data_IF_962677187696
#
_entry.id   IF_962677187696
#
_cell.length_a   1.000
_cell.length_b   1.000
_cell.length_c   1.000
_cell.angle_alpha   90.00
_cell.angle_beta   90.00
_cell.angle_gamma   90.00
#
_symmetry.space_group_name_H-M   'P 1'
#
loop_
_entity.id
_entity.type
_entity.pdbx_description
1 polymer ?
#
# COMPACT_ATOMS: atom_id res chain seq x y z
N UNK A 1 -13.34 29.10 -10.49
CA UNK A 1 -12.79 28.16 -9.51
C UNK A 1 -12.02 28.22 -8.75
N UNK A 2 -10.19 28.38 -9.43
CA UNK A 2 -9.18 28.55 -8.43
C UNK A 2 -9.46 29.89 -7.40
N UNK A 3 -10.13 31.00 -7.99
CA UNK A 3 -10.27 32.29 -6.57
C UNK A 3 -11.30 31.70 -5.81
N UNK A 4 -11.84 30.89 -5.86
CA UNK A 4 -13.17 30.17 -4.76
C UNK A 4 -12.45 29.43 -3.85
N UNK A 5 -11.74 28.43 -4.85
CA UNK A 5 -10.51 27.62 -3.90
C UNK A 5 -9.63 28.35 -3.15
N UNK A 6 -9.17 28.97 -3.40
CA UNK A 6 -8.56 29.90 -2.25
C UNK A 6 -8.82 30.57 -0.73
N UNK A 7 -9.93 30.95 -0.94
CA UNK A 7 -10.58 30.57 -0.23
C UNK A 7 -11.37 29.80 0.88
N UNK A 8 -10.26 28.59 0.85
CA UNK A 8 -10.95 27.66 0.81
C UNK A 8 -11.18 27.66 3.23
N UNK A 9 -10.59 28.72 3.82
CA UNK A 9 -10.39 28.48 5.00
C UNK A 9 -11.94 29.21 5.29
N UNK A 10 -13.07 29.63 4.41
CA UNK A 10 -14.61 30.03 4.61
C UNK A 10 -15.40 29.19 4.40
N UNK A 11 -15.73 28.21 5.26
CA UNK A 11 -16.96 27.36 4.98
C UNK A 11 -17.91 27.80 4.05
N UNK A 12 -18.26 28.88 4.08
CA UNK A 12 -19.45 29.63 3.29
C UNK A 12 -19.29 29.52 1.65
N UNK A 13 -18.03 29.66 1.24
CA UNK A 13 -17.12 30.07 0.10
C UNK A 13 -17.21 28.39 -0.34
N UNK A 14 -16.34 27.27 0.81
CA UNK A 14 -16.51 26.18 0.88
C UNK A 14 -17.55 25.37 0.10
N UNK A 15 -18.80 25.58 0.93
CA UNK A 15 -20.07 24.98 0.58
C UNK A 15 -20.59 24.99 -0.40
N UNK A 16 -20.63 26.82 -0.80
CA UNK A 16 -20.95 27.11 -2.47
C UNK A 16 -20.31 26.24 -3.23
N UNK A 17 -19.08 26.48 -3.47
CA UNK A 17 -17.84 25.75 -4.22
C UNK A 17 -18.39 24.22 -4.80
N UNK A 18 -18.50 23.60 -3.71
CA UNK A 18 -18.80 22.06 -3.91
C UNK A 18 -20.20 21.93 -4.23
N UNK A 19 -21.23 22.91 -3.50
CA UNK A 19 -22.35 22.73 -4.06
C UNK A 19 -22.49 22.92 -6.19
N UNK A 20 -21.77 23.82 -6.40
CA UNK A 20 -21.59 24.60 -7.58
C UNK A 20 -21.29 23.29 -8.63
N UNK A 21 -20.14 22.65 -7.92
CA UNK A 21 -19.11 21.53 -8.79
C UNK A 21 -20.50 20.42 -8.66
N UNK A 22 -21.01 19.86 -7.77
CA UNK A 22 -22.01 18.85 -8.12
C UNK A 22 -22.99 18.78 -9.01
N UNK A 23 -23.66 20.62 -8.79
CA UNK A 23 -24.93 20.78 -9.99
C UNK A 23 -24.61 20.34 -10.96
N UNK A 24 -23.19 21.09 -11.38
CA UNK A 24 -22.30 21.43 -12.59
C UNK A 24 -21.56 19.76 -13.35
N UNK A 25 -21.62 18.99 -12.40
CA UNK A 25 -20.11 17.94 -12.71
C UNK A 25 -20.41 17.49 -13.91
N UNK A 26 -21.38 17.26 -14.47
CA UNK A 26 -21.91 16.78 -15.63
C UNK A 26 -21.35 17.67 -17.02
N UNK A 27 -22.08 18.79 -16.89
CA UNK A 27 -21.96 19.77 -17.69
C UNK A 27 -19.55 19.96 -17.64
N UNK A 28 -19.15 20.33 -16.47
CA UNK A 28 -18.20 20.58 -16.17
C UNK A 28 -17.18 19.21 -17.02
N UNK A 29 -17.50 18.07 -16.88
CA UNK A 29 -16.38 17.14 -17.36
C UNK A 29 -16.58 16.87 -18.45
N UNK A 30 -18.14 17.83 -19.73
CA UNK A 30 -17.75 17.49 -21.15
C UNK A 30 -17.30 18.87 -21.53
N UNK A 31 -17.46 19.90 -20.93
CA UNK A 31 -16.82 20.91 -21.57
C UNK A 31 -15.63 21.50 -21.12
N UNK A 32 -14.92 20.85 -20.20
CA UNK A 32 -13.63 21.30 -19.17
C UNK A 32 -13.33 20.07 -18.49
N UNK A 33 -13.21 19.05 -19.41
CA UNK A 33 -12.47 17.68 -18.65
C UNK A 33 -11.46 17.67 -18.18
N UNK A 34 -10.12 18.51 -18.16
CA UNK A 34 -8.99 18.52 -17.28
C UNK A 34 -9.36 19.42 -15.97
N UNK A 35 -10.22 20.34 -15.85
CA UNK A 35 -10.23 21.30 -14.70
C UNK A 35 -10.27 20.59 -13.66
N UNK A 36 -11.09 19.42 -13.11
CA UNK A 36 -11.27 19.08 -11.91
C UNK A 36 -10.04 17.99 -11.40
N UNK A 37 -9.14 17.44 -12.45
CA UNK A 37 -7.64 16.93 -12.52
C UNK A 37 -6.96 17.96 -12.11
N UNK A 38 -6.93 19.32 -12.66
CA UNK A 38 -5.76 20.33 -12.60
C UNK A 38 -5.61 21.04 -11.10
N UNK A 39 -6.86 20.90 -10.47
CA UNK A 39 -7.44 22.34 -9.66
C UNK A 39 -7.48 20.65 -8.46
N UNK A 40 -7.00 19.87 -8.07
CA UNK A 40 -7.56 18.67 -7.82
C UNK A 40 -6.79 18.98 -5.45
N UNK A 41 -5.83 20.02 -5.63
CA UNK A 41 -4.88 19.67 -4.70
C UNK A 41 -5.87 21.08 -3.85
N UNK A 42 -6.08 21.69 -4.78
CA UNK A 42 -6.80 23.00 -3.84
C UNK A 42 -8.40 22.20 -3.49
N UNK A 43 -9.19 21.04 -4.06
CA UNK A 43 -10.29 21.01 -3.64
C UNK A 43 -10.33 19.88 -2.31
N UNK A 44 -8.63 19.25 -2.07
CA UNK A 44 -8.24 18.40 -1.37
C UNK A 44 -7.69 19.78 0.17
N UNK A 45 -7.35 20.98 -0.25
CA UNK A 45 -7.33 21.71 1.06
C UNK A 45 -8.60 22.00 1.79
N UNK A 46 -9.51 22.10 0.72
CA UNK A 46 -10.89 22.70 0.78
C UNK A 46 -11.36 21.61 1.86
N UNK A 47 -11.45 20.36 1.38
CA UNK A 47 -11.76 19.16 2.76
C UNK A 47 -11.09 18.63 3.55
N UNK A 48 -9.87 19.06 3.05
CA UNK A 48 -8.91 19.07 5.02
C UNK A 48 -9.53 20.04 6.00
N UNK A 49 -9.49 21.42 5.51
CA UNK A 49 -10.07 22.50 5.89
C UNK A 49 -11.36 22.18 6.65
N UNK A 50 -12.24 21.84 6.08
CA UNK A 50 -14.06 22.22 6.72
C UNK A 50 -14.43 20.37 6.53
N UNK A 51 -13.72 19.05 6.89
CA UNK A 51 -14.18 17.79 6.51
C UNK A 51 -15.45 17.32 7.35
N UNK A 52 -15.24 17.65 8.62
CA UNK A 52 -16.95 17.14 8.86
C UNK A 52 -17.92 17.51 8.58
N UNK A 53 -18.21 18.70 7.61
CA UNK A 53 -19.81 18.79 6.71
C UNK A 53 -19.55 18.45 5.66
N UNK A 54 -18.55 18.11 5.03
CA UNK A 54 -18.44 18.91 3.64
C UNK A 54 -18.18 16.82 2.89
N UNK A 55 -18.02 15.98 3.61
CA UNK A 55 -17.19 14.69 3.48
C UNK A 55 -18.37 14.05 2.48
N UNK A 56 -19.40 14.07 2.32
CA UNK A 56 -20.61 13.33 1.48
C UNK A 56 -20.62 14.10 0.25
N UNK A 57 -20.70 15.52 0.11
CA UNK A 57 -20.10 16.06 -1.60
C UNK A 57 -18.99 16.01 -1.68
N UNK A 58 -18.09 15.58 -0.60
CA UNK A 58 -16.91 15.47 -1.75
C UNK A 58 -16.29 14.34 -2.52
N UNK A 59 -17.34 12.85 -1.81
CA UNK A 59 -17.06 11.86 -2.06
C UNK A 59 -17.92 12.20 -3.55
N UNK A 60 -18.35 12.34 -4.05
CA UNK A 60 -19.63 12.95 -5.09
C UNK A 60 -18.45 13.45 -6.02
N UNK A 61 -17.39 13.98 -5.86
CA UNK A 61 -16.58 15.11 -7.07
C UNK A 61 -15.49 13.99 -7.48
N UNK A 62 -14.74 13.02 -5.86
CA UNK A 62 -13.73 12.22 -6.10
C UNK A 62 -13.77 11.67 -7.04
N UNK A 63 -14.73 10.79 -7.71
CA UNK A 63 -14.44 10.10 -9.02
C UNK A 63 -13.86 11.14 -10.23
N UNK A 64 -14.36 12.49 -10.26
CA UNK A 64 -14.57 13.22 -11.41
C UNK A 64 -12.91 13.97 -11.40
N UNK A 65 -12.36 13.76 -10.30
CA UNK A 65 -10.82 14.49 -10.17
C UNK A 65 -9.33 13.31 -10.54
N UNK A 66 -10.38 11.81 -11.54
CA UNK A 66 -9.53 10.57 -11.92
C UNK A 66 -9.62 11.04 -13.59
N UNK A 67 -8.20 11.32 -13.70
CA UNK A 67 -7.92 11.91 -15.03
C UNK A 67 -6.68 11.00 -15.26
N UNK A 68 -5.73 11.03 -16.45
CA UNK A 68 -4.83 9.95 -16.61
C UNK A 68 -3.66 10.70 -16.39
N UNK A 69 -3.87 12.11 -16.01
CA UNK A 69 -2.76 13.04 -15.60
C UNK A 69 -3.05 13.15 -13.87
N UNK A 70 -4.01 13.07 -13.45
CA UNK A 70 -4.16 13.38 -12.16
C UNK A 70 -4.54 11.77 -11.19
N UNK A 71 -4.68 10.62 -11.68
CA UNK A 71 -4.81 9.37 -11.15
C UNK A 71 -3.55 8.77 -10.27
N UNK A 72 -2.48 9.18 -10.72
CA UNK A 72 -1.42 8.60 -9.50
C UNK A 72 -0.79 9.85 -8.69
N UNK A 73 -1.02 11.48 -8.85
CA UNK A 73 -0.36 12.09 -8.03
C UNK A 73 -1.99 12.16 -7.07
N UNK A 74 -3.24 11.89 -7.43
CA UNK A 74 -3.92 12.07 -6.44
C UNK A 74 -3.77 10.97 -5.59
N UNK A 75 -3.87 10.01 -5.70
CA UNK A 75 -3.68 8.64 -4.98
C UNK A 75 -2.82 9.46 -3.82
N UNK A 76 -1.30 9.43 -3.89
CA UNK A 76 -0.57 9.83 -3.23
C UNK A 76 -0.98 11.61 -2.13
N UNK A 77 -1.90 12.31 -2.92
CA UNK A 77 -2.75 13.38 -2.11
C UNK A 77 -3.44 12.62 -1.24
N UNK A 78 -4.15 12.07 -1.44
CA UNK A 78 -5.37 11.33 -0.66
C UNK A 78 -4.71 10.88 0.23
N UNK A 79 -4.27 10.24 0.41
CA UNK A 79 -2.83 9.21 1.52
C UNK A 79 -2.48 10.04 2.10
N UNK A 80 -1.89 11.12 1.52
CA UNK A 80 -1.11 12.25 2.32
C UNK A 80 -2.27 13.30 3.15
N UNK A 81 -3.68 13.27 2.99
CA UNK A 81 -4.43 14.09 3.63
C UNK A 81 -4.23 14.38 5.26
N UNK A 82 -3.99 13.61 6.04
CA UNK A 82 -3.48 14.31 7.09
C UNK A 82 -2.22 14.28 7.53
N UNK A 83 -0.91 14.54 6.73
CA UNK A 83 -0.09 15.36 6.04
C UNK A 83 -0.35 16.70 5.86
N UNK A 84 -1.17 17.00 4.75
CA UNK A 84 -2.13 17.98 4.63
C UNK A 84 -2.19 19.12 5.51
N UNK A 85 -3.33 18.70 5.96
CA UNK A 85 -3.74 19.18 7.88
C UNK A 85 -2.25 19.73 8.82
N UNK A 86 -1.16 18.85 8.53
CA UNK A 86 -0.55 19.64 9.90
C UNK A 86 0.41 20.65 8.84
N UNK A 87 0.91 20.29 7.56
CA UNK A 87 0.45 21.48 6.97
C UNK A 87 -0.09 22.74 6.78
N UNK A 88 -1.19 22.56 6.57
CA UNK A 88 -1.85 23.85 6.69
C UNK A 88 -2.27 24.67 8.23
N UNK A 89 -2.34 23.91 9.45
CA UNK A 89 -2.07 24.20 10.35
C UNK A 89 -0.88 24.83 10.91
N UNK A 90 -0.08 24.40 10.41
CA UNK A 90 1.43 25.04 10.82
C UNK A 90 1.68 26.23 9.83
N UNK A 91 0.95 26.63 8.71
CA UNK A 91 0.75 27.83 8.17
C UNK A 91 -0.12 29.05 9.14
N UNK A 92 -1.20 28.33 9.42
CA UNK A 92 -2.10 29.15 10.50
C UNK A 92 -1.43 29.46 11.63
N UNK A 93 -0.80 28.82 12.23
CA UNK A 93 0.26 29.23 13.49
C UNK A 93 1.08 30.17 12.74
N UNK A 94 2.11 30.65 11.73
CA UNK A 94 2.99 31.15 10.99
C UNK A 94 2.48 32.21 10.72
N UNK A 95 1.14 32.65 10.22
CA UNK A 95 0.70 33.71 9.66
C UNK A 95 -0.80 34.14 9.40
N UNK A 96 -1.43 33.50 10.49
CA UNK A 96 -2.91 33.74 11.08
C UNK A 96 -3.71 33.26 10.27
N UNK A 97 -5.27 33.73 10.50
CA UNK A 97 -6.47 33.03 9.76
C UNK A 97 -6.41 33.28 8.19
N UNK A 98 -5.69 34.44 7.67
CA UNK A 98 -5.45 34.60 6.06
C UNK A 98 -4.62 33.80 5.33
N UNK A 99 -5.31 32.39 5.48
CA UNK A 99 -3.99 31.18 4.92
C UNK A 99 -3.48 31.19 3.52
N UNK A 100 -5.42 31.40 2.67
CA UNK A 100 -4.88 31.20 1.33
C UNK A 100 -4.32 32.25 0.61
N UNK A 101 -4.39 33.28 0.83
CA UNK A 101 -3.11 34.54 0.51
C UNK A 101 -1.92 34.73 0.62
N UNK A 102 -1.78 33.85 2.53
CA UNK A 102 -0.36 33.69 3.16
C UNK A 102 0.62 32.66 2.11
N UNK A 103 -0.43 31.40 1.94
CA UNK A 103 0.58 30.20 0.98
C UNK A 103 0.51 31.11 -0.33
N UNK A 104 -0.24 31.69 -1.01
CA UNK A 104 0.19 32.32 -2.37
C UNK A 104 1.39 33.40 -2.12
N UNK A 105 1.50 34.27 -1.25
CA UNK A 105 2.89 34.60 -0.73
C UNK A 105 3.84 33.70 -0.71
N UNK A 106 4.12 32.87 0.32
CA UNK A 106 5.15 31.80 -0.03
C UNK A 106 5.47 31.27 -0.85
N UNK A 107 4.58 30.80 -1.72
CA UNK A 107 4.78 30.29 -3.40
C UNK A 107 5.52 31.33 -4.12
N UNK A 108 5.16 32.56 -4.09
CA UNK A 108 5.58 33.46 -5.18
C UNK A 108 7.29 33.52 -4.60
N UNK A 109 8.20 33.18 -5.28
CA UNK A 109 9.41 32.83 -4.68
C UNK A 109 10.36 33.75 -4.11
N UNK A 110 11.11 33.99 -3.64
CA UNK A 110 11.85 35.15 -3.37
C UNK A 110 12.61 35.00 -4.55
N UNK A 111 13.30 34.66 -5.45
CA UNK A 111 13.89 34.72 -6.55
C UNK A 111 13.85 35.56 -7.34
N UNK A 112 12.30 36.53 -7.66
CA UNK A 112 12.24 37.10 -8.33
C UNK A 112 12.38 38.83 -7.49
N UNK A 113 12.65 38.71 -6.11
CA UNK A 113 12.77 39.80 -4.56
C UNK A 113 14.19 39.73 -4.70
N UNK A 114 14.70 38.76 -5.22
CA UNK A 114 16.49 38.70 -5.20
C UNK A 114 16.76 39.26 -6.00
N UNK A 115 16.28 38.92 -6.87
CA UNK A 115 16.79 39.51 -8.70
C UNK A 115 16.35 41.22 -8.99
N UNK A 116 15.17 41.18 -8.15
CA UNK A 116 14.74 42.61 -8.22
C UNK A 116 15.74 44.02 -7.15
N UNK A 117 16.39 43.18 -6.08
CA UNK A 117 16.77 43.53 -5.59
C UNK A 117 18.60 43.76 -5.69
N UNK A 118 18.99 42.50 -6.30
CA UNK A 118 20.15 42.81 -6.75
C UNK A 118 20.29 43.74 -8.16
N UNK A 119 19.23 43.76 -9.28
CA UNK A 119 19.33 44.87 -9.98
C UNK A 119 18.95 46.40 -9.30
N UNK A 120 18.49 46.24 -8.36
CA UNK A 120 18.37 47.72 -7.42
C UNK A 120 19.89 48.14 -6.85
N UNK A 121 20.63 47.10 -6.32
CA UNK A 121 21.70 47.40 -5.83
C UNK A 121 22.65 47.89 -6.79
N UNK A 122 22.64 47.16 -8.04
CA UNK A 122 23.55 47.12 -9.18
C UNK A 122 23.65 48.75 -10.08
N UNK A 123 22.20 48.84 -9.68
CA UNK A 123 21.80 50.66 -10.63
C UNK A 123 21.39 51.93 -9.66
N UNK A 124 21.51 51.04 -7.81
CA UNK A 124 21.44 52.67 -7.11
C UNK A 124 22.59 53.02 -6.29
N UNK A 125 23.58 51.34 -6.23
CA UNK A 125 24.85 51.19 -5.84
C UNK A 125 25.16 51.42 -4.15
N UNK A 126 23.96 50.80 -3.16
CA UNK A 126 23.89 51.24 -2.37
C UNK A 126 23.82 49.57 -1.85
N UNK A 127 25.36 49.17 -0.81
CA UNK A 127 25.60 48.07 0.27
C UNK A 127 24.45 47.97 0.94
N UNK A 128 24.17 46.86 0.94
CA UNK A 128 23.02 46.44 2.46
C UNK A 128 24.00 46.62 3.46
N UNK A 129 23.90 47.24 4.87
CA UNK A 129 24.48 47.10 5.15
C UNK A 129 23.89 46.21 6.29
N UNK A 130 24.98 44.92 7.06
CA UNK A 130 25.01 43.96 7.56
C UNK A 130 23.97 43.87 9.19
N UNK A 131 22.76 44.08 8.77
CA UNK A 131 21.80 43.90 9.69
C UNK A 131 22.15 42.68 10.76
N UNK A 132 23.44 42.31 11.25
CA UNK A 132 23.71 41.37 12.26
C UNK A 132 22.62 42.00 13.31
N UNK A 133 21.68 41.29 13.80
CA UNK A 133 20.68 41.37 14.65
C UNK A 133 20.70 40.41 15.72
N UNK A 134 21.43 39.94 16.71
CA UNK A 134 21.59 39.04 17.52
C UNK A 134 19.91 38.82 17.92
N UNK A 135 19.31 37.12 17.96
CA UNK A 135 18.23 36.84 19.28
C UNK A 135 19.42 35.27 19.18
N UNK A 136 19.66 35.30 20.14
CA UNK A 136 20.04 33.85 20.34
C UNK A 136 18.87 33.75 21.71
N UNK A 137 17.73 32.80 21.31
CA UNK A 137 16.90 31.92 22.36
C UNK A 137 16.89 30.84 21.54
N UNK A 138 17.80 29.72 22.20
CA UNK A 138 17.78 28.37 22.29
C UNK A 138 16.20 27.55 22.42
N UNK A 139 15.73 27.68 21.24
CA UNK A 139 14.74 26.09 21.10
C UNK A 139 14.92 25.51 20.04
N UNK A 140 15.31 24.57 20.01
CA UNK A 140 15.63 23.35 18.96
C UNK A 140 14.51 22.58 18.46
N UNK A 141 13.86 22.92 17.54
CA UNK A 141 12.96 21.94 16.91
C UNK A 141 12.32 22.52 15.82
N UNK A 142 12.46 24.21 15.47
CA UNK A 142 11.43 24.64 14.17
C UNK A 142 12.01 24.27 13.01
N UNK A 143 11.39 23.42 12.57
CA UNK A 143 11.36 22.78 11.24
C UNK A 143 10.51 24.17 10.23
N UNK A 144 11.59 24.61 9.32
CA UNK A 144 10.99 25.91 8.27
C UNK A 144 9.55 25.58 7.66
N UNK A 145 9.03 26.81 7.50
CA UNK A 145 8.00 26.81 6.52
C UNK A 145 8.48 26.35 5.08
N UNK A 146 9.73 27.13 5.10
CA UNK A 146 10.33 27.11 3.35
C UNK A 146 11.30 25.74 3.01
N UNK A 147 10.37 24.78 4.35
CA UNK A 147 11.01 23.34 3.69
C UNK A 147 10.36 22.92 2.11
N UNK A 148 11.19 22.53 1.85
CA UNK A 148 10.44 21.83 0.21
C UNK A 148 9.56 21.14 -0.18
N UNK A 149 9.73 19.85 1.26
CA UNK A 149 8.47 19.05 1.21
C UNK A 149 7.36 19.52 1.26
N UNK A 150 7.11 20.35 1.82
CA UNK A 150 5.84 21.19 2.36
C UNK A 150 5.03 22.31 1.37
N UNK A 151 6.19 23.10 0.78
CA UNK A 151 5.78 23.93 -0.36
C UNK A 151 5.02 23.25 -1.59
N UNK A 152 5.48 21.93 -2.02
CA UNK A 152 4.34 21.19 -2.88
C UNK A 152 3.42 20.48 -2.16
N UNK A 153 3.79 20.00 -1.12
CA UNK A 153 2.05 19.79 -0.93
C UNK A 153 1.43 20.71 -0.61
N UNK A 154 1.78 21.58 -0.21
CA UNK A 154 1.09 23.33 -0.62
C UNK A 154 0.44 24.26 -1.87
N UNK A 155 1.07 23.36 -3.33
CA UNK A 155 0.65 23.51 -4.14
C UNK A 155 -0.70 23.80 -5.07
N UNK A 156 -0.88 24.46 -5.56
CA UNK A 156 -2.71 24.87 -5.97
C UNK A 156 -3.29 23.86 -7.19
N UNK A 157 -2.37 23.79 -7.86
CA UNK A 157 -2.19 23.26 -8.82
C UNK A 157 -1.51 21.67 -9.18
N UNK A 158 -1.83 21.16 -10.05
CA UNK A 158 -1.54 19.40 -9.96
C UNK A 158 -0.42 19.64 -11.15
N UNK A 159 0.82 19.89 -11.05
CA UNK A 159 2.19 19.66 -11.95
C UNK A 159 2.44 18.06 -12.65
N UNK A 160 1.71 17.49 -12.03
CA UNK A 160 2.03 16.01 -12.43
C UNK A 160 2.42 15.41 -11.07
N UNK A 161 3.22 14.52 -11.37
CA UNK A 161 4.10 13.45 -10.41
C UNK A 161 5.31 14.57 -9.39
N UNK A 162 5.00 15.12 -8.44
CA UNK A 162 6.25 15.17 -7.63
C UNK A 162 7.00 14.57 -6.88
N UNK A 163 8.19 14.31 -6.98
CA UNK A 163 8.39 13.05 -6.03
C UNK A 163 8.41 13.46 -4.40
N UNK A 164 8.17 12.52 -3.88
CA UNK A 164 7.78 13.20 -2.29
C UNK A 164 8.59 12.34 -1.46
N UNK A 165 9.28 12.87 -0.55
CA UNK A 165 10.62 12.30 -0.09
C UNK A 165 10.10 11.87 1.42
N UNK A 166 9.41 11.03 1.19
CA UNK A 166 9.02 10.97 2.87
C UNK A 166 9.71 10.00 4.04
N UNK A 167 11.01 9.47 3.38
CA UNK A 167 11.98 9.13 4.03
C UNK A 167 12.39 10.10 4.74
N UNK A 168 12.85 11.26 4.77
CA UNK A 168 13.21 12.63 5.28
C UNK A 168 13.59 12.36 6.69
N UNK A 169 14.55 12.35 7.50
CA UNK A 169 14.53 12.53 8.71
C UNK A 169 13.87 13.27 9.40
N UNK A 170 13.72 14.68 8.77
CA UNK A 170 13.05 15.54 9.45
C UNK A 170 11.25 15.57 8.97
N UNK A 171 10.99 15.01 8.28
CA UNK A 171 9.53 14.48 8.64
C UNK A 171 9.21 13.10 9.26
N UNK A 172 10.38 12.94 9.46
CA UNK A 172 9.75 11.14 10.78
C UNK A 172 9.87 11.97 12.12
N UNK A 173 10.71 12.75 12.05
CA UNK A 173 10.63 14.00 13.49
C UNK A 173 9.39 14.44 13.59
N UNK A 174 8.90 15.20 12.68
CA UNK A 174 7.69 16.09 13.14
C UNK A 174 6.25 14.71 12.69
N UNK A 175 6.63 13.88 12.02
CA UNK A 175 5.08 12.94 12.19
C UNK A 175 5.17 12.16 13.83
N UNK A 176 6.24 11.88 14.08
CA UNK A 176 6.86 11.29 15.39
C UNK A 176 5.82 12.37 16.65
N UNK A 177 6.33 13.79 16.46
CA UNK A 177 6.54 14.71 17.33
C UNK A 177 4.54 15.11 17.76
N UNK A 178 3.97 15.40 16.12
CA UNK A 178 2.60 15.32 15.46
C UNK A 178 1.85 14.29 16.58
N UNK A 179 1.90 12.63 16.76
CA UNK A 179 1.77 12.23 16.80
C UNK A 179 1.57 12.42 18.56
N UNK A 180 2.63 12.42 19.21
CA UNK A 180 2.80 12.62 20.51
C UNK A 180 1.77 13.85 21.30
N UNK A 181 1.67 14.82 20.01
CA UNK A 181 1.07 15.99 20.97
C UNK A 181 -0.44 15.90 20.58
N UNK A 182 -1.70 16.75 21.24
CA UNK A 182 -2.90 16.64 20.78
C UNK A 182 -3.24 16.90 20.01
N UNK A 183 -4.30 15.63 19.30
CA UNK A 183 -4.86 15.66 17.80
C UNK A 183 -5.52 16.55 17.74
N UNK A 184 -5.98 17.73 16.65
CA UNK A 184 -6.57 18.23 16.02
C UNK A 184 -7.47 17.78 16.06
N UNK A 185 -9.22 18.30 16.11
CA UNK A 185 -10.12 17.82 15.52
C UNK A 185 -10.49 17.64 13.94
N UNK A 186 -9.38 18.60 12.97
CA UNK A 186 -9.51 18.27 11.71
C UNK A 186 -8.37 17.13 11.77
N UNK A 187 -7.28 17.09 12.42
CA UNK A 187 -6.35 16.06 12.04
C UNK A 187 -7.56 14.47 12.30
N UNK A 188 -8.10 14.64 13.41
CA UNK A 188 -8.71 13.40 13.59
C UNK A 188 -9.56 12.60 12.64
N UNK A 189 -10.30 13.81 12.18
CA UNK A 189 -11.26 13.86 10.89
C UNK A 189 -10.41 13.36 9.91
N UNK A 190 -9.53 13.80 9.34
CA UNK A 190 -9.18 13.01 8.41
C UNK A 190 -8.68 11.78 8.80
N UNK A 191 -7.87 11.52 9.44
CA UNK A 191 -7.39 10.36 9.63
C UNK A 191 -8.64 9.38 9.30
N UNK A 192 -9.96 9.77 9.52
CA UNK A 192 -11.23 8.96 9.36
C UNK A 192 -11.81 8.72 8.02
N UNK A 193 -11.44 10.38 7.01
CA UNK A 193 -11.93 9.97 6.06
C UNK A 193 -11.07 9.41 4.95
N UNK A 194 -9.41 9.72 4.98
CA UNK A 194 -8.80 9.33 4.50
C UNK A 194 -9.02 8.13 3.82
N UNK A 195 -9.10 6.74 4.70
CA UNK A 195 -9.61 5.51 4.28
C UNK A 195 -11.15 5.45 3.33
N UNK A 196 -11.51 5.66 3.26
CA UNK A 196 -12.52 6.32 2.95
C UNK A 196 -12.85 6.46 1.41
N UNK A 197 -12.33 7.78 1.32
CA UNK A 197 -12.07 8.39 0.04
C UNK A 197 -10.96 7.28 -0.42
N UNK A 198 -9.98 6.91 0.10
CA UNK A 198 -9.02 5.65 -0.83
C UNK A 198 -9.93 4.44 -1.29
N UNK A 199 -10.98 4.16 -0.26
CA UNK A 199 -12.02 2.92 -1.10
C UNK A 199 -12.60 3.42 -1.40
N UNK A 200 -13.25 4.52 -2.18
CA UNK A 200 -13.82 5.19 -3.56
C UNK A 200 -13.13 4.78 -4.37
N UNK A 201 -11.77 5.50 -4.34
CA UNK A 201 -10.82 5.64 -5.35
C UNK A 201 -10.05 4.76 -6.09
N UNK A 202 -10.37 3.47 -5.06
CA UNK A 202 -9.76 1.93 -5.09
C UNK A 202 -11.62 1.62 -6.48
N UNK A 203 -11.87 1.57 -6.01
CA UNK A 203 -13.46 0.89 -6.50
C UNK A 203 -13.44 1.28 -7.53
N UNK A 204 -13.35 2.73 -7.67
CA UNK A 204 -13.29 3.32 -9.10
C UNK A 204 -12.59 3.16 -10.21
N UNK A 205 -11.30 3.05 -9.72
CA UNK A 205 -10.09 2.78 -10.20
C UNK A 205 -9.81 1.35 -11.05
N UNK A 206 -10.83 0.29 -9.97
CA UNK A 206 -11.27 -1.29 -10.56
C UNK A 206 -11.87 -1.09 -11.74
N UNK A 207 -13.11 -0.15 -11.58
CA UNK A 207 -13.99 0.27 -12.62
C UNK A 207 -13.80 0.79 -14.20
N UNK A 208 -13.07 1.83 -14.09
CA UNK A 208 -12.99 2.53 -15.13
C UNK A 208 -11.69 2.70 -15.63
N UNK A 209 -10.76 2.78 -14.89
CA UNK A 209 -9.17 2.93 -15.46
C UNK A 209 -8.54 1.90 -15.90
N UNK A 210 -7.77 2.13 -16.97
CA UNK A 210 -7.06 1.51 -17.87
C UNK A 210 -5.91 0.58 -17.43
N UNK A 211 -5.47 -0.98 -17.63
CA UNK A 211 -4.37 -1.80 -16.60
C UNK A 211 -2.83 -0.92 -17.10
N UNK A 212 -2.87 -0.46 -17.76
CA UNK A 212 -1.68 0.59 -17.41
C UNK A 212 -1.21 1.55 -16.12
N UNK A 213 -2.55 2.24 -16.11
CA UNK A 213 -2.54 3.30 -14.92
C UNK A 213 -2.64 2.04 -13.95
N UNK A 214 -3.15 1.11 -13.76
CA UNK A 214 -3.42 0.49 -12.48
C UNK A 214 -2.48 -0.47 -12.24
N UNK A 215 -1.30 -0.79 -13.33
CA UNK A 215 0.48 -1.32 -13.20
C UNK A 215 1.29 -0.63 -12.65
N UNK A 216 0.97 0.90 -12.78
CA UNK A 216 1.71 2.23 -12.22
C UNK A 216 1.25 2.21 -11.32
N UNK A 217 0.21 2.27 -10.51
CA UNK A 217 -0.48 2.40 -9.24
C UNK A 217 0.01 1.33 -8.38
N UNK A 218 0.10 0.08 -8.64
CA UNK A 218 0.96 -0.93 -7.69
C UNK A 218 2.26 -0.98 -7.12
N UNK A 219 3.19 -0.60 -7.89
CA UNK A 219 4.34 0.10 -6.89
C UNK A 219 4.61 1.00 -6.35
N UNK A 220 3.41 1.94 -6.13
CA UNK A 220 3.72 3.35 -5.63
C UNK A 220 2.95 2.52 -4.19
N UNK A 221 1.59 1.50 -4.15
CA UNK A 221 1.02 0.95 -3.27
C UNK A 221 2.13 0.29 -2.36
N UNK A 222 2.94 -0.56 -2.80
CA UNK A 222 4.28 -1.13 -2.21
C UNK A 222 5.36 -0.27 -1.40
N UNK A 223 5.25 1.14 -1.90
CA UNK A 223 6.50 1.57 -1.66
C UNK A 223 5.67 2.29 -0.45
N UNK A 224 4.68 2.65 -0.35
CA UNK A 224 3.83 3.42 0.94
C UNK A 224 3.23 2.58 1.74
N UNK A 225 3.59 0.80 1.89
CA UNK A 225 2.14 0.38 2.37
C UNK A 225 3.23 0.34 4.13
N UNK A 226 4.18 1.08 4.31
CA UNK A 226 5.11 1.00 5.68
C UNK A 226 5.33 2.82 5.70
N UNK A 227 5.22 3.46 4.49
CA UNK A 227 5.55 4.78 4.98
C UNK A 227 3.98 5.76 5.12
N UNK A 228 2.95 5.63 6.01
CA UNK A 228 2.08 6.75 5.90
C UNK A 228 2.05 7.51 7.39
N UNK A 229 1.10 8.40 8.21
CA UNK A 229 0.81 9.25 9.03
C UNK A 229 1.19 7.78 9.76
N UNK A 230 1.76 8.22 11.53
CA UNK A 230 1.85 7.20 12.40
C UNK A 230 0.89 7.13 13.41
N UNK A 231 -0.50 6.76 12.82
CA UNK A 231 -1.35 6.25 13.28
C UNK A 231 -1.52 5.41 13.59
N UNK A 232 -2.14 4.19 14.60
CA UNK A 232 -2.09 2.49 14.11
C UNK A 232 -3.40 2.41 13.61
N UNK A 233 -4.78 2.98 14.12
CA UNK A 233 -6.22 2.57 13.56
C UNK A 233 -5.85 3.08 11.69
N UNK A 234 -5.32 3.97 11.71
CA UNK A 234 -5.41 5.03 10.66
C UNK A 234 -4.53 3.55 9.47
N UNK A 235 -3.47 3.32 9.94
CA UNK A 235 -2.48 2.78 9.54
C UNK A 235 -3.22 1.17 9.10
N UNK A 236 -3.71 0.49 9.86
CA UNK A 236 -4.52 -0.92 9.78
C UNK A 236 -5.55 -0.99 8.71
N UNK A 237 -6.18 0.69 8.71
CA UNK A 237 -7.14 0.81 7.73
C UNK A 237 -7.07 0.75 6.46
N UNK A 238 -5.94 1.61 6.28
CA UNK A 238 -4.82 2.11 5.25
C UNK A 238 -4.09 0.66 4.43
N UNK A 239 -3.95 -0.17 5.16
CA UNK A 239 -3.30 -1.43 4.53
C UNK A 239 -3.89 -2.17 4.37
N UNK A 240 -5.24 -2.19 4.86
CA UNK A 240 -6.30 -3.14 4.54
C UNK A 240 -6.74 -2.62 3.16
N UNK A 241 -7.12 -1.57 2.68
CA UNK A 241 -7.61 -1.14 1.54
C UNK A 241 -6.96 -1.34 0.56
N UNK A 242 -4.98 -1.16 0.80
CA UNK A 242 -3.93 -1.55 -0.15
C UNK A 242 -3.80 -2.61 -0.43
N UNK A 243 -4.23 -3.65 0.28
CA UNK A 243 -4.14 -4.95 0.25
C UNK A 243 -5.24 -5.46 -0.53
N UNK A 244 -6.69 -5.46 -0.55
CA UNK A 244 -7.97 -5.51 -0.86
C UNK A 244 -7.65 -5.05 -2.70
N UNK A 245 -7.01 -3.79 -2.87
CA UNK A 245 -7.00 -2.87 -3.67
C UNK A 245 -5.75 -4.27 -4.51
N UNK A 246 -4.41 -4.31 -3.79
CA UNK A 246 -3.86 -5.11 -5.28
C UNK A 246 -4.22 -6.54 -5.14
N UNK A 247 -4.61 -7.23 -4.13
CA UNK A 247 -5.28 -8.48 -4.47
C UNK A 247 -6.43 -8.55 -5.97
N UNK A 248 -7.06 -7.35 -5.67
CA UNK A 248 -8.23 -7.20 -6.69
C UNK A 248 -7.51 -7.57 -8.08
N UNK A 249 -6.73 -6.27 -8.53
CA UNK A 249 -6.09 -5.95 -9.28
C UNK A 249 -5.04 -6.99 -9.64
N UNK A 250 -4.17 -7.79 -9.03
CA UNK A 250 -4.04 -8.87 -9.62
C UNK A 250 -4.97 -10.05 -10.35
N UNK A 251 -6.10 -9.86 -9.78
CA UNK A 251 -6.99 -10.96 -10.21
C UNK A 251 -8.00 -10.42 -11.61
N UNK A 252 -8.18 -9.45 -11.46
CA UNK A 252 -8.32 -8.46 -12.58
C UNK A 252 -7.54 -9.00 -13.76
N UNK A 253 -5.95 -9.10 -13.77
CA UNK A 253 -4.98 -8.46 -14.67
C UNK A 253 -3.53 -9.16 -13.97
N UNK A 254 -3.73 -10.96 -14.40
CA UNK A 254 -2.63 -11.62 -13.75
C UNK A 254 -0.99 -11.04 -14.09
N UNK A 255 -0.94 -11.05 -15.54
CA UNK A 255 0.33 -10.23 -16.15
C UNK A 255 0.94 -9.10 -15.87
N UNK A 256 0.08 -8.63 -14.41
CA UNK A 256 0.69 -7.58 -13.56
C UNK A 256 1.98 -8.06 -12.71
N UNK A 257 1.55 -9.50 -12.39
CA UNK A 257 3.03 -10.18 -11.44
C UNK A 257 4.18 -10.09 -12.17
N UNK A 258 3.64 -10.49 -13.40
CA UNK A 258 4.86 -10.52 -14.36
C UNK A 258 5.50 -9.24 -15.07
N UNK A 259 4.81 -8.35 -15.03
CA UNK A 259 5.46 -7.29 -15.32
C UNK A 259 6.35 -5.77 -14.16
N UNK A 260 5.37 -6.05 -13.00
CA UNK A 260 6.13 -5.65 -11.76
C UNK A 260 6.68 -6.98 -11.24
N UNK A 261 7.70 -7.87 -11.47
CA UNK A 261 8.68 -8.93 -10.92
C UNK A 261 9.77 -8.01 -10.42
N UNK A 262 9.91 -7.07 -11.01
CA UNK A 262 11.23 -6.29 -9.73
C UNK A 262 11.01 -5.62 -8.69
N UNK A 263 9.87 -4.96 -8.89
CA UNK A 263 9.26 -4.33 -7.46
C UNK A 263 8.37 -5.18 -6.56
N UNK A 264 8.08 -6.19 -7.02
CA UNK A 264 7.81 -7.62 -6.07
C UNK A 264 9.09 -8.05 -5.44
N UNK A 265 10.10 -8.84 -5.99
CA UNK A 265 10.99 -8.85 -5.87
C UNK A 265 12.06 -8.32 -4.67
N UNK A 266 12.12 -7.16 -5.00
CA UNK A 266 12.79 -5.58 -3.83
C UNK A 266 11.85 -6.08 -3.01
N UNK A 267 10.44 -5.79 -3.08
CA UNK A 267 9.48 -5.74 -1.49
C UNK A 267 9.62 -7.84 -0.65
N UNK A 268 9.79 -8.42 -1.39
CA UNK A 268 10.08 -9.99 -0.87
C UNK A 268 11.50 -9.86 -0.03
N UNK A 269 12.57 -9.47 -0.57
CA UNK A 269 13.59 -9.08 -0.16
C UNK A 269 13.71 -8.38 1.47
N UNK A 270 13.13 -7.07 1.38
CA UNK A 270 12.67 -6.19 2.98
C UNK A 270 11.46 -7.22 3.33
N UNK A 271 11.39 -8.37 3.88
CA UNK A 271 10.27 -8.64 4.24
C UNK A 271 10.29 -8.72 5.70
N UNK A 272 11.43 -8.40 6.31
CA UNK A 272 12.13 -8.62 7.13
C UNK A 272 12.24 -7.55 8.10
N UNK A 273 12.06 -6.54 7.87
CA UNK A 273 12.35 -5.29 8.13
C UNK A 273 11.78 -4.68 9.06
N UNK A 274 9.97 -4.89 8.84
CA UNK A 274 8.97 -4.37 9.60
C UNK A 274 7.63 -5.23 9.60
N UNK A 275 6.84 -5.49 11.04
CA UNK A 275 5.53 -5.96 10.89
C UNK A 275 5.08 -6.09 9.46
N UNK A 276 5.08 -4.62 9.11
CA UNK A 276 4.28 -3.97 7.78
C UNK A 276 4.39 -4.63 6.33
N UNK A 277 6.30 -4.61 6.35
CA UNK A 277 6.35 -5.40 5.33
C UNK A 277 6.41 -6.51 5.40
N UNK A 278 6.50 -7.70 6.03
CA UNK A 278 5.78 -9.20 6.13
C UNK A 278 4.33 -9.52 5.80
N UNK A 279 3.86 -8.18 6.29
CA UNK A 279 2.17 -8.50 6.18
C UNK A 279 2.13 -8.56 4.33
N UNK A 280 3.20 -7.12 3.74
CA UNK A 280 3.06 -6.99 2.13
C UNK A 280 3.47 -8.08 1.53
N UNK A 281 4.65 -8.82 1.99
CA UNK A 281 5.02 -10.00 1.50
C UNK A 281 4.59 -11.22 1.53
N UNK A 282 3.06 -11.37 2.51
CA UNK A 282 2.29 -12.48 2.94
C UNK A 282 1.44 -11.96 1.41
N UNK A 283 0.63 -10.82 1.12
CA UNK A 283 0.14 -11.00 0.44
C UNK A 283 0.46 -11.10 -1.30
N UNK A 284 2.06 -10.69 -1.54
CA UNK A 284 2.42 -10.88 -2.29
C UNK A 284 3.01 -12.29 -2.94
N UNK A 285 3.29 -12.88 -2.08
CA UNK A 285 3.80 -14.58 -2.10
C UNK A 285 2.13 -15.46 -2.59
N UNK A 286 1.14 -14.69 -1.30
CA UNK A 286 -0.06 -15.15 -2.32
C UNK A 286 -0.55 -15.22 -3.78
N UNK A 287 -0.16 -13.94 -4.09
CA UNK A 287 -0.67 -13.50 -5.59
C UNK A 287 0.02 -14.09 -6.27
N UNK A 288 1.45 -14.48 -6.05
CA UNK A 288 2.56 -14.95 -7.16
C UNK A 288 2.21 -16.53 -6.99
N UNK A 289 1.61 -17.28 -6.39
CA UNK A 289 1.48 -18.19 -5.98
C UNK A 289 -0.30 -18.81 -6.91
N UNK A 290 -1.19 -18.05 -6.68
CA UNK A 290 -2.49 -18.18 -7.24
C UNK A 290 -2.59 -17.76 -8.32
N UNK A 291 -1.69 -16.36 -9.21
CA UNK A 291 -1.81 -16.23 -10.34
C UNK A 291 -0.66 -17.03 -11.55
N UNK A 292 0.28 -18.17 -10.79
CA UNK A 292 1.33 -18.70 -11.04
C UNK A 292 2.31 -17.78 -12.09
N UNK A 293 2.92 -16.21 -11.46
CA UNK A 293 3.61 -15.46 -11.72
C UNK A 293 2.94 -14.67 -13.10
N UNK A 294 1.92 -14.79 -12.76
CA UNK A 294 1.23 -14.06 -14.13
C UNK A 294 0.33 -15.32 -15.53
N UNK A 295 0.62 -15.84 -15.11
CA UNK A 295 0.50 -17.32 -16.20
C UNK A 295 1.01 -18.06 -16.71
N UNK A 296 1.26 -18.87 -17.36
CA UNK A 296 1.67 -20.19 -18.51
C UNK A 296 2.98 -19.74 -19.29
N UNK A 297 2.63 -18.50 -19.89
CA UNK A 297 3.53 -17.62 -20.69
C UNK A 297 4.50 -17.26 -19.98
N UNK A 298 4.53 -16.74 -18.41
CA UNK A 298 5.63 -16.25 -18.76
C UNK A 298 6.30 -17.23 -17.64
N UNK A 299 7.28 -17.62 -18.19
CA UNK A 299 8.21 -19.02 -18.10
C UNK A 299 9.57 -18.19 -17.04
N UNK A 300 10.14 -17.60 -17.39
CA UNK A 300 11.01 -16.84 -17.47
C UNK A 300 11.11 -16.11 -15.81
N UNK A 301 9.76 -15.65 -16.17
CA UNK A 301 9.35 -14.42 -14.92
C UNK A 301 9.44 -15.55 -13.81
N UNK A 302 8.24 -16.46 -13.74
CA UNK A 302 8.21 -17.23 -12.74
C UNK A 302 9.39 -18.06 -12.37
N UNK A 303 10.72 -18.65 -13.07
CA UNK A 303 11.68 -19.06 -12.52
C UNK A 303 12.12 -18.28 -11.59
N UNK A 304 12.99 -16.58 -11.84
CA UNK A 304 12.88 -15.84 -11.31
C UNK A 304 12.76 -15.32 -9.97
N UNK A 305 11.30 -15.22 -10.08
CA UNK A 305 10.12 -15.09 -8.78
C UNK A 305 10.36 -16.82 -8.02
N UNK A 306 10.52 -17.73 -8.47
CA UNK A 306 11.13 -18.96 -7.59
C UNK A 306 12.05 -19.21 -6.91
N UNK A 307 13.07 -18.42 -7.60
CA UNK A 307 14.00 -18.21 -6.64
C UNK A 307 14.47 -17.03 -5.98
N UNK A 308 13.67 -15.98 -6.14
CA UNK A 308 13.30 -14.87 -4.88
C UNK A 308 12.42 -15.48 -3.30
N UNK A 309 11.50 -16.22 -3.64
CA UNK A 309 11.00 -17.33 -3.29
C UNK A 309 11.26 -18.58 -2.10
N UNK A 310 12.65 -19.22 -3.41
CA UNK A 310 13.54 -19.87 -2.78
C UNK A 310 14.47 -19.44 -1.64
N UNK A 311 15.26 -18.51 -2.14
CA UNK A 311 16.23 -17.65 -1.00
C UNK A 311 15.39 -17.12 0.19
N UNK A 312 14.35 -16.46 0.00
CA UNK A 312 13.61 -15.96 0.96
C UNK A 312 13.52 -17.22 2.07
N UNK A 313 12.96 -18.47 1.97
CA UNK A 313 12.94 -19.52 2.26
C UNK A 313 14.23 -20.62 2.88
N UNK A 314 15.14 -20.07 2.24
CA UNK A 314 16.68 -20.84 2.48
C UNK A 314 17.26 -19.80 3.80
N UNK A 315 17.00 -18.72 3.68
CA UNK A 315 17.99 -17.67 4.65
C UNK A 315 17.04 -17.80 5.84
N UNK A 316 16.00 -18.28 5.94
CA UNK A 316 14.85 -18.59 7.30
C UNK A 316 15.20 -19.49 7.77
N UNK A 317 15.25 -21.01 6.90
CA UNK A 317 16.13 -22.03 7.43
C UNK A 317 17.47 -21.93 8.41
N UNK A 318 18.16 -21.31 7.53
CA UNK A 318 19.57 -21.32 7.97
C UNK A 318 19.36 -20.10 9.82
N UNK A 319 18.63 -18.86 9.98
CA UNK A 319 18.63 -18.30 10.83
C UNK A 319 18.06 -18.95 11.78
N UNK A 320 17.11 -19.92 11.61
CA UNK A 320 16.77 -20.89 12.77
C UNK A 320 18.08 -21.83 13.13
N UNK A 321 19.41 -21.87 12.68
CA UNK A 321 20.31 -22.50 12.49
C UNK A 321 21.40 -22.54 13.93
N UNK A 322 21.29 -20.72 13.27
CA UNK A 322 22.40 -20.14 14.30
C UNK A 322 22.15 -19.57 15.63
N UNK A 323 20.82 -19.58 16.18
CA UNK A 323 21.00 -19.27 17.67
C UNK A 323 21.17 -18.20 18.24
N UNK A 324 21.46 -17.49 17.51
CA UNK A 324 21.64 -15.73 18.04
C UNK A 324 20.89 -15.14 18.70
N UNK A 325 20.39 -15.10 19.74
CA UNK A 325 19.33 -14.62 20.45
C UNK A 325 18.93 -14.81 21.89
N UNK A 326 20.60 -14.05 22.86
CA UNK A 326 20.55 -14.17 23.89
C UNK A 326 19.26 -13.42 24.46
N UNK A 327 17.80 -14.08 25.17
CA UNK A 327 16.75 -13.67 24.98
C UNK A 327 16.86 -13.61 27.05
N UNK A 328 16.44 -12.14 27.21
CA UNK A 328 16.11 -11.74 28.55
C UNK A 328 14.28 -11.73 28.46
N UNK A 329 14.01 -11.84 29.73
CA UNK A 329 12.81 -12.58 29.98
C UNK A 329 11.49 -11.51 29.41
N UNK A 330 11.89 -10.03 29.49
CA UNK A 330 10.81 -9.34 28.98
C UNK A 330 10.90 -9.36 27.11
N UNK A 331 11.86 -10.04 26.42
CA UNK A 331 12.09 -9.84 25.21
C UNK A 331 11.40 -11.61 24.39
N UNK A 332 10.58 -11.81 25.58
CA UNK A 332 10.37 -13.64 24.85
C UNK A 332 8.54 -13.24 24.61
N UNK A 333 8.07 -12.51 24.70
CA UNK A 333 6.50 -12.00 23.75
C UNK A 333 7.03 -11.70 22.43
N UNK A 334 7.74 -10.94 22.67
CA UNK A 334 7.97 -10.19 21.16
C UNK A 334 8.71 -10.90 20.30
N UNK A 335 9.83 -11.86 20.68
CA UNK A 335 10.52 -12.72 20.14
C UNK A 335 9.57 -13.78 19.58
N UNK A 336 8.46 -14.33 20.49
CA UNK A 336 7.54 -15.07 20.53
C UNK A 336 6.46 -15.21 19.06
N UNK A 337 6.15 -13.44 18.97
CA UNK A 337 5.26 -12.87 17.75
C UNK A 337 5.72 -13.11 16.83
N UNK A 338 7.06 -12.20 16.51
CA UNK A 338 8.24 -12.53 15.29
C UNK A 338 8.27 -13.93 14.89
N UNK A 339 8.62 -15.13 15.42
CA UNK A 339 9.02 -16.30 15.04
C UNK A 339 7.43 -16.84 14.67
N UNK A 340 6.36 -16.06 15.38
CA UNK A 340 4.94 -16.84 14.57
C UNK A 340 4.61 -15.99 12.95
N UNK A 341 4.76 -14.73 13.03
CA UNK A 341 4.72 -13.66 12.30
C UNK A 341 5.65 -14.87 10.87
N UNK A 342 7.11 -14.81 11.04
CA UNK A 342 8.23 -15.35 10.30
C UNK A 342 7.05 -16.75 9.68
N UNK A 343 7.00 -18.00 10.77
CA UNK A 343 5.96 -18.58 10.79
C UNK A 343 4.94 -18.98 9.62
N UNK A 344 4.21 -17.46 9.91
CA UNK A 344 3.04 -17.22 9.13
C UNK A 344 3.91 -17.30 7.24
N UNK A 345 4.90 -16.34 7.28
CA UNK A 345 5.45 -15.95 5.95
C UNK A 345 5.78 -17.31 4.98
N UNK A 346 6.46 -17.91 5.77
CA UNK A 346 7.03 -19.47 5.32
C UNK A 346 6.38 -20.51 5.11
N UNK A 347 4.79 -19.98 5.42
CA UNK A 347 3.90 -20.69 5.22
C UNK A 347 3.17 -20.50 3.93
N UNK A 348 3.15 -19.31 3.97
CA UNK A 348 2.71 -18.62 1.95
C UNK A 348 3.74 -19.18 1.05
N UNK A 349 4.93 -18.46 1.66
CA UNK A 349 6.28 -19.42 0.90
C UNK A 349 6.02 -20.36 0.11
N UNK A 350 5.82 -21.62 1.32
CA UNK A 350 5.85 -23.06 0.81
C UNK A 350 4.52 -23.15 -0.04
N UNK A 351 3.22 -22.58 0.07
CA UNK A 351 2.61 -22.98 -0.72
C UNK A 351 2.48 -22.02 -2.55
N UNK A 352 3.03 -20.79 -2.12
CA UNK A 352 3.62 -20.18 -3.58
C UNK A 352 4.58 -21.23 -4.35
N UNK A 353 5.69 -21.50 -4.11
CA UNK A 353 6.59 -22.43 -4.26
C UNK A 353 5.67 -23.77 -4.71
N UNK A 354 4.73 -24.33 -3.96
CA UNK A 354 3.84 -25.64 -4.73
C UNK A 354 3.29 -24.98 -5.52
N UNK A 355 2.38 -23.85 -5.68
CA UNK A 355 1.51 -23.78 -6.52
C UNK A 355 2.10 -23.17 -7.65
N UNK A 356 3.21 -22.42 -7.91
CA UNK A 356 4.12 -22.10 -8.95
C UNK A 356 4.73 -23.48 -9.65
N UNK A 357 5.06 -24.34 -8.71
CA UNK A 357 5.64 -25.53 -9.50
C UNK A 357 4.59 -26.24 -10.11
N UNK A 358 3.30 -26.52 -9.69
CA UNK A 358 1.80 -27.11 -10.03
C UNK A 358 1.21 -26.68 -11.65
N UNK A 359 1.45 -24.77 -11.83
CA UNK A 359 1.92 -24.17 -12.63
C UNK A 359 2.58 -24.25 -13.83
N UNK A 360 3.64 -24.32 -13.77
CA UNK A 360 4.92 -24.60 -14.17
C UNK A 360 6.21 -25.49 -13.78
N UNK A 361 5.55 -26.57 -14.84
CA UNK A 361 5.98 -28.29 -14.62
C UNK A 361 7.18 -28.44 -14.69
N UNK A 362 8.12 -27.25 -15.19
CA UNK A 362 9.94 -27.43 -14.94
C UNK A 362 10.71 -26.77 -13.78
N UNK A 363 9.75 -26.02 -13.16
CA UNK A 363 9.74 -25.85 -11.45
C UNK A 363 9.82 -27.44 -10.28
N UNK A 364 9.07 -27.88 -10.85
CA UNK A 364 8.46 -29.27 -9.97
C UNK A 364 9.90 -29.90 -9.24
N UNK A 365 11.01 -30.17 -9.85
CA UNK A 365 11.95 -31.09 -9.33
C UNK A 365 12.35 -30.38 -8.44
N UNK A 366 12.95 -29.14 -8.39
CA UNK A 366 13.01 -27.75 -7.82
C UNK A 366 12.50 -27.65 -6.26
N UNK A 367 11.35 -27.67 -6.65
CA UNK A 367 9.89 -27.16 -5.40
C UNK A 367 10.44 -28.58 -4.77
N UNK A 368 10.01 -30.01 -4.89
CA UNK A 368 10.37 -30.98 -4.53
C UNK A 368 11.41 -30.51 -3.49
N UNK A 369 12.74 -30.76 -4.04
CA UNK A 369 14.02 -30.39 -3.01
C UNK A 369 13.80 -29.52 -2.11
N UNK A 370 13.39 -27.72 -2.26
CA UNK A 370 13.16 -26.94 -1.68
C UNK A 370 12.21 -27.46 -0.54
N UNK A 371 11.03 -28.17 -0.69
CA UNK A 371 10.30 -28.57 0.39
C UNK A 371 10.56 -29.76 0.74
N UNK A 372 11.29 -30.60 0.30
CA UNK A 372 12.43 -31.64 1.15
C UNK A 372 13.17 -31.24 2.05
N UNK A 373 13.92 -30.21 1.76
CA UNK A 373 15.06 -29.34 3.22
C UNK A 373 13.94 -29.50 4.23
N UNK A 374 12.49 -28.33 4.12
CA UNK A 374 11.83 -27.99 4.80
C UNK A 374 11.68 -28.98 5.90
N UNK A 375 10.87 -29.86 5.22
CA UNK A 375 10.12 -30.74 5.57
C UNK A 375 11.64 -32.08 6.41
N UNK A 376 12.50 -32.14 6.11
CA UNK A 376 14.12 -32.47 7.07
C UNK A 376 14.90 -31.97 7.84
N UNK A 377 14.75 -30.49 7.84
CA UNK A 377 14.78 -29.22 8.60
C UNK A 377 14.43 -29.74 10.76
N UNK A 378 15.10 -29.79 11.28
CA UNK A 378 14.86 -30.04 12.99
C UNK A 378 14.37 -28.88 13.74
N UNK A 379 14.57 -27.46 13.29
CA UNK A 379 14.15 -26.71 13.80
C UNK A 379 13.43 -25.58 13.13
N UNK A 380 12.22 -26.46 12.16
CA UNK A 380 11.15 -25.92 11.58
C UNK A 380 9.87 -25.57 12.47
N UNK A 381 9.31 -24.30 12.17
CA UNK A 381 8.10 -24.27 12.86
C UNK A 381 7.27 -25.08 12.71
N UNK A 382 6.07 -26.50 13.73
CA UNK A 382 5.13 -27.51 12.83
C UNK A 382 3.95 -27.09 12.12
N UNK A 383 3.81 -25.66 12.19
CA UNK A 383 3.16 -25.42 10.78
C UNK A 383 3.67 -25.40 9.55
N UNK A 384 4.88 -25.20 9.80
CA UNK A 384 5.85 -24.57 8.13
C UNK A 384 5.91 -26.17 7.55
N UNK A 385 7.05 -26.89 8.80
CA UNK A 385 6.98 -28.36 8.20
C UNK A 385 5.51 -29.40 7.67
N UNK A 386 3.90 -29.31 8.27
CA UNK A 386 3.56 -30.05 7.89
C UNK A 386 3.07 -29.50 6.75
N UNK A 387 2.45 -28.41 6.75
CA UNK A 387 2.45 -27.73 5.44
C UNK A 387 3.48 -28.29 4.29
N UNK A 388 4.51 -28.11 4.28
CA UNK A 388 5.82 -28.45 3.69
C UNK A 388 5.92 -30.51 3.32
N UNK A 389 5.80 -31.05 4.24
CA UNK A 389 5.51 -32.29 4.00
C UNK A 389 3.96 -32.56 3.41
N UNK A 390 3.04 -31.97 3.39
CA UNK A 390 1.84 -32.23 2.85
C UNK A 390 2.21 -31.79 1.54
N UNK A 391 2.84 -31.42 0.98
CA UNK A 391 2.75 -30.52 -0.54
C UNK A 391 3.88 -31.39 -0.88
N UNK A 392 4.30 -32.38 -0.44
CA UNK A 392 5.14 -32.90 -1.30
C UNK A 392 4.96 -34.46 -1.18
N UNK A 393 3.77 -34.84 -0.18
CA UNK A 393 2.54 -35.72 -0.76
C UNK A 393 2.18 -35.43 -1.90
N UNK A 394 1.34 -34.80 -1.90
CA UNK A 394 0.37 -34.07 -2.92
C UNK A 394 1.22 -33.88 -4.40
N UNK A 395 2.89 -33.46 -4.53
CA UNK A 395 3.16 -33.24 -5.82
C UNK A 395 3.64 -34.80 -6.27
N UNK A 396 3.61 -36.04 -5.56
CA UNK A 396 3.61 -37.11 -6.15
C UNK A 396 2.18 -37.64 -7.37
N UNK A 397 1.24 -36.96 -6.98
CA UNK A 397 0.04 -37.18 -7.65
C UNK A 397 -0.41 -35.93 -8.29
N UNK A 398 0.07 -35.48 -9.96
CA UNK A 398 0.45 -34.64 -10.20
C UNK A 398 -1.47 -34.04 -10.13
N UNK A 399 -2.45 -35.23 -11.02
CA UNK A 399 -3.83 -34.34 -11.18
C UNK A 399 -4.32 -34.40 -9.96
N UNK A 400 -4.07 -34.65 -8.77
CA UNK A 400 -4.47 -34.10 -7.44
C UNK A 400 -4.07 -33.07 -7.29
N UNK A 401 -2.66 -32.80 -7.23
CA UNK A 401 -2.07 -31.50 -7.45
C UNK A 401 -2.62 -30.36 -8.04
N UNK A 402 -2.66 -30.82 -9.41
CA UNK A 402 -3.48 -29.34 -9.85
C UNK A 402 -5.13 -29.24 -10.23
N UNK A 403 -5.94 -29.84 -9.14
CA UNK A 403 -7.18 -29.80 -8.75
C UNK A 403 -6.92 -29.32 -7.11
N UNK A 404 -6.01 -28.82 -6.66
CA UNK A 404 -5.79 -28.78 -5.13
C UNK A 404 -5.30 -27.55 -4.99
N UNK A 405 -4.66 -27.56 -6.12
CA UNK A 405 -3.25 -25.93 -6.11
C UNK A 405 -3.31 -25.40 -7.10
N UNK A 406 -4.21 -25.74 -8.40
CA UNK A 406 -4.25 -25.37 -9.60
C UNK A 406 -5.33 -23.47 -9.11
N UNK A 407 -4.72 -22.68 -10.26
CA UNK A 407 -5.23 -21.16 -10.32
C UNK A 407 -6.86 -21.45 -10.45
N UNK A 408 -7.29 -20.77 -9.69
CA UNK A 408 -8.97 -20.57 -9.30
C UNK A 408 -9.67 -19.71 -10.61
N UNK A 409 -8.70 -19.06 -11.12
CA UNK A 409 -9.32 -18.24 -12.57
C UNK A 409 -8.93 -19.08 -13.88
N UNK A 410 -8.53 -20.27 -14.16
CA UNK A 410 -8.87 -20.86 -15.07
C UNK A 410 -9.38 -22.21 -15.23
N UNK A 411 -11.02 -21.76 -15.35
CA UNK A 411 -12.30 -22.50 -15.44
C UNK A 411 -11.63 -23.01 -17.26
N UNK A 412 -10.94 -23.71 -17.99
CA UNK A 412 -10.53 -24.15 -19.30
C UNK A 412 -10.27 -25.69 -19.44
N UNK A 413 -9.73 -26.04 -17.97
CA UNK A 413 -10.41 -27.63 -17.67
C UNK A 413 -11.21 -28.20 -16.82
N UNK A 414 -12.02 -28.84 -17.31
CA UNK A 414 -13.32 -28.78 -16.29
C UNK A 414 -13.22 -30.13 -15.40
N UNK A 415 -14.04 -30.21 -13.82
CA UNK A 415 -13.23 -30.91 -12.91
C UNK A 415 -14.17 -32.50 -13.42
N UNK A 416 -13.06 -33.46 -13.71
CA UNK A 416 -13.42 -34.41 -14.86
C UNK A 416 -12.56 -35.43 -14.99
N UNK A 417 -11.04 -35.29 -14.27
CA UNK A 417 -10.15 -36.45 -13.95
C UNK A 417 -9.44 -36.65 -12.72
N UNK A 418 -10.13 -36.69 -12.05
CA UNK A 418 -9.75 -36.55 -10.53
C UNK A 418 -10.71 -37.89 -9.83
N UNK A 419 -10.01 -39.41 -9.38
CA UNK A 419 -11.03 -40.10 -9.50
C UNK A 419 -10.55 -39.91 -7.79
N UNK A 420 -10.98 -38.91 -7.09
CA UNK A 420 -11.05 -38.65 -5.81
C UNK A 420 -11.21 -40.09 -4.91
N UNK A 421 -11.69 -41.08 -4.88
CA UNK A 421 -11.96 -42.57 -3.96
C UNK A 421 -10.53 -43.25 -4.42
N UNK A 422 -9.54 -42.72 -5.14
CA UNK A 422 -8.16 -43.15 -5.11
C UNK A 422 -7.43 -41.89 -4.19
N UNK A 423 -7.87 -41.07 -4.04
CA UNK A 423 -7.06 -39.91 -3.82
C UNK A 423 -7.09 -40.10 -2.09
N UNK A 424 -8.22 -40.29 -1.43
CA UNK A 424 -8.60 -41.00 0.01
C UNK A 424 -7.22 -41.63 0.12
N UNK A 425 -7.09 -42.66 -0.74
CA UNK A 425 -5.54 -43.81 -0.31
C UNK A 425 -4.63 -43.40 -0.46
N UNK A 426 -4.40 -42.59 -1.12
CA UNK A 426 -2.61 -41.96 -1.29
C UNK A 426 -2.90 -40.51 -1.00
N UNK A 427 -3.37 -39.39 -0.90
CA UNK A 427 -3.29 -38.49 0.05
C UNK A 427 -2.57 -38.92 1.52
N UNK A 428 -1.08 -38.67 1.93
CA UNK A 428 -0.47 -38.18 2.98
C UNK A 428 -0.14 -37.00 3.28
N UNK A 429 -1.29 -36.20 2.85
CA UNK A 429 -1.25 -34.58 2.91
C UNK A 429 -3.01 -34.34 4.23
N UNK A 430 -2.77 -33.97 5.13
CA UNK A 430 -3.68 -32.94 5.68
C UNK A 430 -3.84 -31.75 5.23
N UNK A 431 -4.86 -31.78 3.91
CA UNK A 431 -5.19 -30.62 3.27
C UNK A 431 -5.84 -29.27 4.73
N UNK A 432 -5.42 -28.54 4.90
CA UNK A 432 -6.30 -27.38 5.94
C UNK A 432 -7.68 -27.19 4.85
N UNK A 433 -8.61 -27.29 5.70
CA UNK A 433 -10.09 -27.05 5.20
C UNK A 433 -10.26 -25.64 4.72
N UNK A 434 -9.29 -24.44 4.68
CA UNK A 434 -9.41 -23.12 4.66
C UNK A 434 -9.08 -22.89 3.01
N UNK A 435 -8.68 -23.52 2.62
CA UNK A 435 -8.33 -23.39 0.81
C UNK A 435 -10.26 -23.62 0.43
N UNK A 436 -10.47 -24.53 1.03
CA UNK A 436 -12.26 -24.72 0.46
C UNK A 436 -12.71 -23.38 1.19
N UNK A 437 -13.08 -22.51 0.67
CA UNK A 437 -14.18 -21.35 0.72
C UNK A 437 -14.78 -21.32 2.15
N UNK A 438 -14.85 -20.77 3.20
CA UNK A 438 -16.10 -21.07 4.47
C UNK A 438 -16.58 -22.03 4.65
N UNK A 439 -16.06 -22.67 6.16
CA UNK A 439 -17.05 -22.38 7.23
C UNK A 439 -16.50 -23.00 8.25
N UNK A 440 -16.80 -22.08 9.14
CA UNK A 440 -15.74 -21.97 10.55
C UNK A 440 -16.06 -22.78 11.96
N UNK A 441 -14.99 -23.64 12.56
CA UNK A 441 -15.00 -24.20 14.14
C UNK A 441 -14.43 -24.96 14.47
N UNK A 442 -13.26 -24.66 15.45
CA UNK A 442 -12.46 -25.76 16.28
C UNK A 442 -13.02 -26.78 17.82
N UNK A 443 -11.83 -28.02 18.07
CA UNK A 443 -11.87 -28.73 17.32
C UNK A 443 -12.52 -30.05 17.06
N UNK A 444 -12.51 -31.50 17.01
CA UNK A 444 -12.14 -32.48 17.75
C UNK A 444 -13.47 -33.32 16.35
N UNK A 445 -12.85 -34.25 15.99
CA UNK A 445 -12.85 -35.58 15.78
C UNK A 445 -13.97 -35.54 14.40
N UNK A 446 -13.28 -36.52 13.45
CA UNK A 446 -13.51 -37.70 12.75
C UNK A 446 -14.86 -37.93 12.04
N UNK A 447 -14.93 -37.26 11.00
CA UNK A 447 -16.02 -37.75 9.79
C UNK A 447 -15.27 -38.67 8.61
N UNK A 448 -16.34 -39.84 8.96
CA UNK A 448 -16.11 -40.52 7.59
C UNK A 448 -16.25 -39.73 5.87
N UNK A 449 -16.21 -40.07 5.25
CA UNK A 449 -16.59 -39.55 3.45
C UNK A 449 -18.18 -40.16 3.63
N UNK A 450 -18.96 -40.43 4.05
CA UNK A 450 -20.47 -40.55 3.99
C UNK A 450 -21.49 -38.90 4.23
N UNK A 451 -20.47 -37.76 4.92
CA UNK A 451 -21.40 -36.77 4.98
C UNK A 451 -20.82 -35.58 3.94
N UNK A 452 -20.74 -35.70 2.61
CA UNK A 452 -20.52 -35.32 1.90
C UNK A 452 -21.38 -35.13 0.81
N UNK A 453 -22.18 -36.10 0.59
CA UNK A 453 -22.98 -36.10 -0.58
C UNK A 453 -24.17 -36.02 -0.40
N UNK A 454 -24.80 -35.23 -1.42
CA UNK A 454 -26.83 -35.07 -0.48
C UNK A 454 -27.33 -36.45 -0.84
N UNK A 455 -28.17 -37.01 0.17
CA UNK A 455 -28.85 -38.26 -0.46
C UNK A 455 -29.91 -37.63 -1.08
N UNK A 456 -30.41 -38.58 -2.27
CA UNK A 456 -31.48 -38.02 -3.28
C UNK A 456 -32.60 -37.47 -2.47
#
# INVERSE_FOLDING_TARGET
>A
MAFYCLEFSDPVVAEATLDFLNLNMKKLLISFPTLLPQFFPLLLKLIAWNGERFEKSFLMILPAMMSTGSFLPLFLSLLDLPILIVALEKVERSSGTLIGSSIASIQKSTAPEMLLALMDEAYTGSAIEDRGGDSGSDDNNTIDVADPVFLDLLKDENDGLAMRHWTSPSMVSLLQATTNAPQSDRLRQALYMTPRFLALYFTTALRDVNDSMLCALLPLLMSRFDTMFPDKVFSFEVRKRFSDFMLAAFQRSPDFIALLKKPITDRLGEAYDSPAKTELALHLCWAIGEHGAGGISHKDVARELFESLELLLYENLSSSRLGLGQESAVDSNIAAFRKSSQARLLCFVVTAIAKLATCHNELLPRARVSLAKVARSRNSDRRVWRRASDYLGLMSEPAICLSVLGSSTRHVNGPGIVNWSEGGSKMIAHIPFYILNEQEGPPFHDFSFFDVFPRV
#
